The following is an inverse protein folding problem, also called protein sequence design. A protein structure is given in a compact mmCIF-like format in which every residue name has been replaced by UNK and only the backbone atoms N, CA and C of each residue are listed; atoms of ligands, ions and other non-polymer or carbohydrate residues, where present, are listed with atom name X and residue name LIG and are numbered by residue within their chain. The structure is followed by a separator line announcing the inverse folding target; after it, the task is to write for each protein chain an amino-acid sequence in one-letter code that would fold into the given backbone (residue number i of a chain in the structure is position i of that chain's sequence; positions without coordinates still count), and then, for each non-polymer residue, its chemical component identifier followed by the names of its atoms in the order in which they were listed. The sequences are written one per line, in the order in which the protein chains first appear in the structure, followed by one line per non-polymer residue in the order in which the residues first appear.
data_IF_737820464093
#
_entry.id   IF_737820464093
#
_cell.length_a   1.000
_cell.length_b   1.000
_cell.length_c   1.000
_cell.angle_alpha   90.00
_cell.angle_beta   90.00
_cell.angle_gamma   90.00
#
_symmetry.space_group_name_H-M   'P 1'
#
loop_
_entity.id
_entity.type
_entity.pdbx_description
1 polymer ?
#
# COMPACT_ATOMS: atom_id res chain seq x y z
N UNK A 1 0.02 19.75 16.24
CA UNK A 1 1.00 19.34 15.73
C UNK A 1 1.38 18.81 14.81
N UNK A 2 1.91 19.37 13.58
CA UNK A 2 1.80 18.75 12.58
C UNK A 2 3.01 17.61 12.43
N UNK A 3 2.89 16.53 11.89
CA UNK A 3 3.54 15.41 11.95
C UNK A 3 4.16 15.59 10.06
N UNK A 4 5.31 15.51 9.99
CA UNK A 4 6.32 15.74 8.96
C UNK A 4 7.20 14.51 8.98
N UNK A 5 7.64 13.93 7.77
CA UNK A 5 9.12 13.17 8.19
C UNK A 5 10.08 13.58 8.68
N UNK A 6 10.69 12.91 8.86
CA UNK A 6 12.44 13.09 9.57
C UNK A 6 13.40 12.42 9.00
N UNK A 7 14.77 13.24 9.11
CA UNK A 7 16.20 12.92 8.91
C UNK A 7 15.99 12.59 7.08
N UNK A 8 15.83 13.33 6.25
CA UNK A 8 15.48 13.68 5.09
C UNK A 8 16.88 14.30 4.30
N UNK A 9 17.07 13.59 3.34
CA UNK A 9 18.34 14.21 2.96
C UNK A 9 18.49 15.86 2.33
N UNK A 10 19.87 15.92 2.46
CA UNK A 10 19.99 17.40 1.86
C UNK A 10 18.70 17.95 0.48
N UNK A 11 18.57 19.12 0.82
CA UNK A 11 17.27 19.38 -0.37
C UNK A 11 16.55 19.06 -0.47
N UNK A 12 16.03 17.93 0.23
CA UNK A 12 14.82 17.02 0.17
C UNK A 12 13.78 17.30 0.99
N UNK A 13 12.83 18.16 0.63
CA UNK A 13 12.00 18.67 1.41
C UNK A 13 10.97 18.07 2.05
N UNK A 14 10.11 17.73 3.63
CA UNK A 14 9.71 16.94 3.88
C UNK A 14 8.37 17.01 3.77
N UNK A 15 7.67 16.05 3.89
CA UNK A 15 6.09 15.95 3.62
C UNK A 15 5.44 15.70 4.65
N UNK A 16 4.23 16.38 4.77
CA UNK A 16 3.05 16.63 5.90
C UNK A 16 2.83 15.22 5.95
N UNK A 17 2.09 14.51 7.10
CA UNK A 17 1.11 13.39 7.02
C UNK A 17 0.10 13.76 7.22
N UNK A 18 -1.20 13.74 5.98
CA UNK A 18 -2.08 14.28 6.02
C UNK A 18 -2.80 12.94 6.29
N UNK A 19 -2.64 11.79 6.43
CA UNK A 19 -3.39 10.44 6.28
C UNK A 19 -4.27 10.24 4.99
N UNK A 20 -3.44 11.00 3.63
CA UNK A 20 -4.16 10.09 2.57
C UNK A 20 -3.29 9.51 2.08
N UNK A 21 -1.68 9.21 2.54
CA UNK A 21 -0.89 8.29 2.22
C UNK A 21 0.01 8.21 3.26
N UNK A 22 0.54 6.97 3.20
CA UNK A 22 1.86 6.21 4.05
C UNK A 22 3.18 7.45 3.55
N UNK A 23 3.72 7.93 5.11
CA UNK A 23 5.02 7.91 4.57
C UNK A 23 6.32 7.18 5.40
N UNK A 24 7.66 6.80 4.78
CA UNK A 24 8.03 6.56 5.27
C UNK A 24 9.11 7.52 6.29
N UNK A 25 9.82 7.15 6.89
CA UNK A 25 10.75 8.51 8.08
C UNK A 25 9.75 8.92 8.95
N UNK A 26 8.50 8.71 9.21
CA UNK A 26 7.68 9.34 10.35
C UNK A 26 7.50 7.60 11.80
N UNK A 27 8.09 8.05 12.28
CA UNK A 27 8.14 6.51 13.55
C UNK A 27 6.91 6.46 13.69
N UNK A 28 5.79 7.04 13.87
CA UNK A 28 4.34 6.77 14.19
C UNK A 28 3.06 6.18 12.98
N UNK A 29 3.99 6.06 11.72
CA UNK A 29 3.65 5.01 10.50
C UNK A 29 4.55 4.24 10.30
N UNK A 30 5.02 3.39 11.00
CA UNK A 30 5.92 2.82 10.80
C UNK A 30 5.19 1.31 10.26
N UNK A 31 4.52 0.78 11.03
CA UNK A 31 3.41 -0.10 10.81
C UNK A 31 2.89 0.04 9.53
N UNK A 32 2.18 0.86 9.55
CA UNK A 32 1.66 1.19 8.00
C UNK A 32 2.81 1.03 6.80
N UNK A 33 3.43 1.98 6.59
CA UNK A 33 4.72 1.64 5.92
C UNK A 33 5.33 0.32 5.95
N UNK A 34 5.78 0.02 6.72
CA UNK A 34 6.17 -1.77 6.32
C UNK A 34 4.80 -2.43 6.06
N UNK A 35 3.90 -2.28 6.19
CA UNK A 35 2.68 -3.39 5.82
C UNK A 35 2.28 -2.99 4.16
N UNK A 36 2.38 -1.88 3.74
CA UNK A 36 2.74 -1.31 1.82
C UNK A 36 3.95 -1.98 1.32
N UNK A 37 5.30 -1.92 2.60
CA UNK A 37 6.40 -2.14 1.72
C UNK A 37 6.62 -3.40 1.75
N UNK A 38 6.13 -4.27 2.48
CA UNK A 38 5.88 -6.14 2.13
C UNK A 38 4.84 -6.06 0.87
N UNK A 39 3.93 -5.65 0.20
CA UNK A 39 3.27 -5.94 -0.86
C UNK A 39 4.44 -5.15 -2.01
N UNK A 40 5.21 -4.26 -1.83
CA UNK A 40 5.78 -3.76 -3.03
C UNK A 40 7.36 -4.61 -2.95
N UNK A 41 7.61 -4.95 -2.10
CA UNK A 41 8.82 -6.18 -2.36
C UNK A 41 8.37 -7.13 -2.97
N UNK A 42 7.49 -7.77 -2.58
CA UNK A 42 6.24 -8.92 -3.56
C UNK A 42 6.27 -8.50 -4.73
N UNK A 43 5.43 -7.49 -5.16
CA UNK A 43 5.47 -7.50 -6.55
C UNK A 43 6.72 -6.98 -7.36
N UNK A 44 7.98 -6.46 -6.78
CA UNK A 44 9.30 -6.16 -7.61
C UNK A 44 9.61 -7.76 -8.01
N UNK A 45 9.77 -8.63 -7.19
CA UNK A 45 9.95 -9.91 -7.54
C UNK A 45 9.57 -9.91 -8.77
N UNK A 46 8.06 -9.92 -8.97
CA UNK A 46 7.51 -10.38 -10.10
C UNK A 46 7.89 -9.26 -11.43
N UNK A 47 8.00 -8.33 -11.00
CA UNK A 47 8.15 -7.03 -12.46
C UNK A 47 9.69 -7.07 -12.73
N UNK A 48 10.27 -8.07 -12.34
CA UNK A 48 11.82 -7.81 -12.39
C UNK A 48 12.11 -7.96 -14.16
N UNK A 49 13.14 -7.17 -14.52
CA UNK A 49 13.17 -7.03 -15.81
C UNK A 49 11.86 -6.52 -16.87
N UNK A 50 10.93 -6.02 -16.21
CA UNK A 50 9.74 -5.54 -16.66
C UNK A 50 10.02 -3.90 -16.77
N UNK A 51 9.05 -3.41 -18.19
CA UNK A 51 8.77 -1.58 -17.48
C UNK A 51 7.32 -1.62 -16.64
N UNK A 52 7.64 -0.67 -15.61
CA UNK A 52 6.72 -0.98 -14.71
C UNK A 52 6.20 0.50 -14.49
N UNK A 53 4.72 0.60 -14.54
CA UNK A 53 3.92 2.05 -13.76
C UNK A 53 3.42 1.87 -12.40
N UNK A 54 4.51 2.36 -11.43
CA UNK A 54 3.77 2.58 -10.33
C UNK A 54 2.33 3.61 -10.12
N UNK A 55 1.21 3.58 -10.23
CA UNK A 55 0.07 4.39 -10.48
C UNK A 55 -0.12 5.09 -8.99
N UNK A 56 -0.69 6.27 -9.08
CA UNK A 56 -0.52 6.95 -7.35
C UNK A 56 0.71 6.73 -6.43
N UNK A 57 1.68 6.73 -7.23
CA UNK A 57 3.14 6.37 -6.09
C UNK A 57 3.56 7.35 -5.25
N UNK A 58 2.11 8.45 -4.97
CA UNK A 58 2.80 9.13 -3.45
C UNK A 58 4.29 9.64 -3.32
N UNK A 59 4.74 9.49 -1.96
CA UNK A 59 6.00 10.17 -1.51
C UNK A 59 7.25 9.18 -2.52
N UNK A 60 6.72 8.10 -3.57
CA UNK A 60 7.82 7.52 -4.49
C UNK A 60 8.29 6.33 -4.11
N UNK A 61 8.15 5.96 -2.40
CA UNK A 61 8.94 4.59 -2.32
C UNK A 61 8.99 3.35 -2.92
N UNK A 62 7.43 3.38 -3.14
CA UNK A 62 7.43 2.02 -3.83
C UNK A 62 7.58 1.59 -5.00
N UNK A 63 7.54 3.20 -6.07
CA UNK A 63 8.29 3.18 -7.12
C UNK A 63 9.95 2.92 -7.14
N UNK A 64 10.84 3.47 -5.89
CA UNK A 64 12.12 2.90 -6.02
C UNK A 64 12.04 1.39 -5.18
N UNK A 65 11.50 0.92 -4.60
CA UNK A 65 10.97 -0.45 -4.56
C UNK A 65 11.16 -1.41 -5.73
N UNK A 66 10.06 -0.68 -6.60
CA UNK A 66 9.91 -1.75 -8.00
C UNK A 66 11.30 -1.54 -8.67
N UNK A 67 12.00 -0.48 -9.06
CA UNK A 67 13.39 0.30 -9.42
C UNK A 67 14.50 -0.58 -9.50
N UNK A 68 14.29 -1.85 -8.13
CA UNK A 68 15.57 -2.10 -8.15
C UNK A 68 15.64 -3.86 -8.29
N UNK A 69 14.14 -3.87 -8.96
CA UNK A 69 14.20 -5.43 -9.83
C UNK A 69 13.79 -4.85 -11.23
N UNK A 70 12.87 -4.43 -11.38
CA UNK A 70 12.20 -3.45 -13.16
C UNK A 70 13.66 -3.20 -13.68
N UNK A 71 13.20 -2.86 -15.08
CA UNK A 71 14.08 -2.69 -15.93
C UNK A 71 13.88 -1.41 -16.17
N UNK A 72 12.42 -0.17 -16.07
CA UNK A 72 12.16 0.72 -16.14
C UNK A 72 11.10 1.14 -14.97
N UNK A 73 11.00 2.12 -13.91
CA UNK A 73 9.47 2.31 -13.56
C UNK A 73 9.31 3.79 -13.99
N UNK A 74 8.06 4.24 -14.07
CA UNK A 74 7.67 5.78 -13.94
C UNK A 74 6.73 5.44 -12.81
N UNK A 75 7.01 6.32 -11.72
CA UNK A 75 5.91 6.55 -10.54
C UNK A 75 4.75 7.92 -10.90
N UNK A 76 3.46 7.48 -11.13
CA UNK A 76 2.62 8.53 -11.56
C UNK A 76 1.86 9.13 -10.33
N UNK A 77 1.94 10.60 -9.94
CA UNK A 77 1.41 10.86 -8.81
C UNK A 77 0.66 12.42 -9.60
N UNK A 78 -0.57 13.04 -8.81
CA UNK A 78 -1.30 14.24 -9.76
C UNK A 78 -0.66 15.17 -8.42
N UNK A 79 -0.23 14.78 -7.27
CA UNK A 79 0.42 15.76 -6.07
C UNK A 79 1.64 16.17 -6.71
N UNK A 80 2.14 17.72 -6.93
CA UNK A 80 3.40 17.98 -7.59
C UNK A 80 4.13 17.92 -6.20
N UNK A 81 4.06 18.32 -4.70
CA UNK A 81 4.76 18.00 -3.60
C UNK A 81 5.50 17.07 -3.59
N UNK A 82 4.61 15.24 -3.54
CA UNK A 82 4.91 14.46 -3.52
C UNK A 82 5.91 13.82 -5.06
N UNK A 83 5.77 14.69 -5.77
CA UNK A 83 6.00 14.12 -6.61
C UNK A 83 7.84 14.94 -6.71
N UNK A 84 7.74 16.51 -6.40
CA UNK A 84 8.95 16.92 -6.34
C UNK A 84 10.07 16.64 -5.14
N UNK A 85 9.33 15.97 -4.31
CA UNK A 85 10.23 15.05 -2.96
C UNK A 85 10.41 13.93 -3.42
N UNK A 86 9.82 12.88 -4.49
CA UNK A 86 10.01 11.81 -4.88
C UNK A 86 11.08 11.76 -5.63
N UNK A 87 11.55 12.66 -6.79
CA UNK A 87 12.59 13.14 -7.82
C UNK A 87 13.45 13.43 -6.97
N UNK A 88 13.51 14.20 -6.19
CA UNK A 88 14.93 14.95 -5.32
C UNK A 88 15.52 13.54 -4.30
N UNK A 89 14.37 12.71 -3.46
CA UNK A 89 14.91 11.55 -2.95
C UNK A 89 15.10 10.48 -3.52
N UNK A 90 14.88 9.65 -4.93
CA UNK A 90 14.68 8.39 -5.15
C UNK A 90 15.28 8.94 -7.06
N UNK A 91 16.46 9.43 -6.87
CA UNK A 91 17.22 9.61 -7.90
C UNK A 91 17.76 8.28 -8.17
N UNK A 92 17.99 7.30 -9.87
CA UNK A 92 18.07 6.18 -9.08
C UNK A 92 17.98 5.93 -11.36
N UNK A 93 19.01 5.22 -12.55
CA UNK A 93 18.93 5.01 -13.61
C UNK A 93 17.39 4.03 -14.11
N UNK A 94 16.74 4.47 -14.89
CA UNK A 94 15.22 3.48 -14.92
C UNK A 94 14.23 4.21 -14.33
N UNK A 95 14.14 4.79 -13.11
CA UNK A 95 13.12 5.50 -12.51
C UNK A 95 13.07 7.29 -12.70
N UNK A 96 11.65 6.88 -13.44
CA UNK A 96 11.39 8.73 -13.20
C UNK A 96 9.38 8.80 -12.34
N UNK A 97 9.39 10.20 -12.93
CA UNK A 97 8.03 10.16 -11.99
C UNK A 97 7.84 11.49 -12.99
N UNK A 98 6.27 11.22 -12.96
CA UNK A 98 5.40 11.99 -13.99
C UNK A 98 4.03 12.37 -12.83
N UNK A 99 3.54 13.81 -12.84
CA UNK A 99 2.75 14.43 -12.73
C UNK A 99 1.43 14.33 -13.68
N UNK A 100 0.69 13.30 -13.31
CA UNK A 100 -0.82 13.04 -13.99
C UNK A 100 -1.84 12.42 -13.09
N UNK A 101 -2.82 12.70 -13.45
CA UNK A 101 -3.79 11.60 -12.88
C UNK A 101 -4.12 10.58 -13.47
N UNK A 102 -4.51 9.54 -12.43
CA UNK A 102 -4.44 7.92 -12.55
C UNK A 102 -5.44 7.68 -13.91
N UNK A 103 -6.43 8.61 -13.72
CA UNK A 103 -7.50 8.46 -14.66
C UNK A 103 -6.79 8.83 -16.61
N UNK A 104 -5.94 9.89 -16.36
CA UNK A 104 -5.40 10.83 -17.48
C UNK A 104 -3.98 9.77 -18.12
N UNK A 105 -3.16 9.41 -17.91
CA UNK A 105 -2.26 8.53 -18.02
C UNK A 105 -2.25 7.66 -18.82
N UNK A 106 -1.66 7.05 -20.01
CA UNK A 106 -2.03 6.40 -20.84
C UNK A 106 -0.78 5.89 -21.60
N UNK A 107 0.36 5.64 -20.78
CA UNK A 107 1.33 5.23 -21.47
C UNK A 107 1.59 3.96 -21.28
N UNK A 108 1.90 2.76 -22.75
CA UNK A 108 1.76 1.46 -22.20
C UNK A 108 2.91 0.47 -21.61
N UNK A 109 2.90 -0.22 -20.98
CA UNK A 109 3.84 -0.77 -20.11
C UNK A 109 3.91 -2.37 -20.04
N UNK A 110 4.68 -3.24 -19.43
CA UNK A 110 4.80 -4.49 -19.23
C UNK A 110 3.67 -5.00 -17.83
N UNK A 111 3.81 -4.31 -16.64
CA UNK A 111 3.22 -4.15 -15.81
C UNK A 111 2.49 -2.55 -14.58
N UNK A 112 1.29 -2.62 -14.30
CA UNK A 112 1.11 -1.75 -13.87
C UNK A 112 1.09 -2.34 -12.18
N UNK A 113 1.22 -1.24 -11.44
CA UNK A 113 1.28 -1.57 -9.99
C UNK A 113 -0.13 -0.15 -9.21
N UNK A 114 -0.83 -0.90 -9.06
CA UNK A 114 -1.75 0.22 -8.03
C UNK A 114 -2.24 0.43 -6.69
N UNK A 115 -1.83 0.44 -5.84
CA UNK A 115 -1.82 -0.43 -4.39
C UNK A 115 -2.40 1.08 -3.52
N UNK A 116 -3.18 0.32 -2.68
CA UNK A 116 -4.06 1.35 -1.73
C UNK A 116 -4.39 2.70 -2.25
N UNK A 117 -5.11 2.56 -3.70
CA UNK A 117 -5.41 3.71 -4.41
C UNK A 117 -7.25 3.45 -4.74
N UNK A 118 -7.31 2.18 -4.91
CA UNK A 118 -8.71 1.91 -5.73
C UNK A 118 -10.30 2.32 -4.88
N UNK A 119 -10.15 2.17 -3.44
CA UNK A 119 -10.53 2.73 -2.28
C UNK A 119 -11.07 4.31 -2.75
N UNK A 120 -9.91 5.32 -3.09
CA UNK A 120 -10.47 6.54 -3.32
C UNK A 120 -11.21 6.91 -4.58
N UNK A 121 -11.21 5.60 -5.12
CA UNK A 121 -11.45 6.01 -7.05
C UNK A 121 -13.26 5.83 -7.04
N UNK A 122 -13.34 7.02 -7.98
CA UNK A 122 -15.05 6.73 -7.98
C UNK A 122 -15.40 5.77 -8.71
N UNK A 123 -14.75 5.74 -10.05
CA UNK A 123 -15.14 4.45 -11.21
C UNK A 123 -14.12 3.40 -11.57
N UNK A 124 -14.11 2.94 -10.03
CA UNK A 124 -12.60 1.24 -10.12
C UNK A 124 -12.62 0.62 -11.22
N UNK A 125 -14.18 0.50 -11.71
CA UNK A 125 -14.39 -0.64 -13.43
C UNK A 125 -13.70 0.23 -14.59
N UNK A 126 -14.06 1.31 -14.92
CA UNK A 126 -13.43 2.44 -15.79
C UNK A 126 -12.02 2.67 -15.98
N UNK A 127 -11.48 2.60 -14.73
CA UNK A 127 -10.23 2.30 -14.45
C UNK A 127 -9.19 1.23 -14.61
N UNK A 128 -9.83 0.30 -14.28
CA UNK A 128 -9.13 -1.14 -14.48
C UNK A 128 -9.11 -1.60 -15.72
N UNK A 129 -10.23 -1.65 -16.66
CA UNK A 129 -10.55 -1.67 -18.16
C UNK A 129 -9.32 -0.83 -18.79
N UNK A 130 -9.13 0.77 -18.22
CA UNK A 130 -7.85 1.16 -19.00
C UNK A 130 -6.55 0.73 -18.81
N UNK A 131 -6.23 0.25 -17.51
CA UNK A 131 -5.30 -0.42 -17.19
C UNK A 131 -4.84 -1.92 -17.69
N UNK A 132 -6.19 -2.65 -18.24
CA UNK A 132 -5.92 -3.91 -19.05
C UNK A 132 -5.44 -3.60 -20.50
N UNK A 133 -5.93 -2.24 -20.87
CA UNK A 133 -5.43 -1.68 -22.84
C UNK A 133 -4.24 -1.53 -22.26
N UNK A 134 -3.46 -1.24 -21.24
CA UNK A 134 -2.08 -0.05 -21.01
C UNK A 134 -1.07 -1.32 -20.72
N UNK A 135 -1.46 -2.33 -20.00
CA UNK A 135 -0.83 -3.41 -19.63
C UNK A 135 -1.44 -5.10 -19.74
N UNK A 136 0.09 -5.69 -19.68
CA UNK A 136 -0.18 -7.35 -20.04
C UNK A 136 -0.34 -8.13 -18.41
N UNK A 137 -0.58 -7.09 -17.01
CA UNK A 137 -0.18 -7.40 -15.39
C UNK A 137 -0.77 -6.27 -15.02
N UNK A 138 -1.67 -6.58 -14.27
CA UNK A 138 -1.96 -5.46 -13.15
C UNK A 138 -1.92 -6.03 -11.61
N UNK A 139 -1.30 -5.29 -10.63
CA UNK A 139 -1.28 -5.36 -9.25
C UNK A 139 -2.35 -4.78 -8.45
N UNK A 140 -3.19 -4.82 -7.99
CA UNK A 140 -4.15 -4.32 -7.27
C UNK A 140 -4.13 -4.29 -6.00
N UNK A 141 -4.22 -3.28 -4.92
CA UNK A 141 -4.15 -3.94 -3.64
C UNK A 141 -5.59 -3.06 -2.97
N UNK A 142 -6.13 -3.06 -1.76
CA UNK A 142 -6.85 -2.13 -0.86
C UNK A 142 -7.01 -2.90 0.51
N UNK A 143 -7.22 -2.15 1.43
CA UNK A 143 -7.70 -3.01 2.94
C UNK A 143 -8.86 -3.71 2.90
N UNK A 144 -8.93 -4.35 3.86
CA UNK A 144 -9.93 -5.48 4.06
C UNK A 144 -10.66 -4.51 5.10
N UNK A 145 -12.12 -4.07 4.21
CA UNK A 145 -13.07 -3.34 5.31
C UNK A 145 -13.79 -4.26 6.41
N UNK A 146 -13.23 -5.41 6.23
CA UNK A 146 -13.71 -6.60 8.01
C UNK A 146 -12.69 -5.85 9.47
N UNK A 147 -11.22 -5.62 8.50
CA UNK A 147 -10.19 -6.02 9.52
C UNK A 147 -9.78 -4.35 9.99
N UNK A 148 -10.01 -3.68 8.61
CA UNK A 148 -9.94 -1.63 9.12
C UNK A 148 -11.27 -1.12 9.96
N UNK A 149 -12.62 -1.45 9.31
CA UNK A 149 -13.72 -0.73 10.21
C UNK A 149 -13.50 -1.23 11.05
N UNK A 150 -14.77 -0.95 12.65
CA UNK A 150 -15.14 -1.54 13.54
C UNK A 150 -16.02 -2.41 13.29
N UNK A 151 -16.22 -2.91 14.38
CA UNK A 151 -17.04 -4.46 13.92
C UNK A 151 -18.44 -3.73 13.55
N UNK A 152 -19.10 -4.61 12.66
CA UNK A 152 -20.63 -4.26 11.99
C UNK A 152 -21.18 -2.75 11.62
N UNK A 153 -19.44 -2.16 11.12
CA UNK A 153 -19.37 -0.78 10.72
C UNK A 153 -19.66 -1.05 9.34
N UNK A 154 -20.07 -0.21 7.95
CA UNK A 154 -20.46 -0.60 6.46
C UNK A 154 -18.77 0.24 6.01
N UNK A 155 -18.42 0.77 6.71
CA UNK A 155 -16.51 1.69 6.76
C UNK A 155 -16.56 2.22 7.33
N UNK A 156 -14.77 2.45 7.71
CA UNK A 156 -14.01 2.95 8.42
C UNK A 156 -14.31 4.57 8.70
N UNK A 157 -13.65 4.89 9.67
CA UNK A 157 -13.14 6.15 10.03
C UNK A 157 -12.23 7.11 9.31
N UNK A 158 -12.26 6.41 7.86
CA UNK A 158 -11.04 6.68 6.95
C UNK A 158 -11.72 8.18 5.92
N UNK A 159 -11.61 9.25 6.29
CA UNK A 159 -12.48 10.15 5.55
C UNK A 159 -11.46 10.08 3.94
N UNK A 160 -10.87 9.58 3.62
CA UNK A 160 -10.24 9.64 1.87
C UNK A 160 -10.76 8.21 1.60
N UNK A 161 -11.83 7.07 1.84
CA UNK A 161 -12.03 6.09 1.15
C UNK A 161 -13.99 6.91 0.54
N UNK A 162 -13.56 6.67 -0.36
CA UNK A 162 -15.23 6.39 -0.89
C UNK A 162 -15.48 5.16 -0.53
N UNK A 163 -14.83 3.97 -1.13
CA UNK A 163 -15.49 2.40 -0.92
C UNK A 163 -14.17 1.92 -0.44
N UNK A 164 -15.12 0.64 0.60
CA UNK A 164 -13.95 -0.57 1.65
C UNK A 164 -14.56 -1.38 0.60
N UNK A 165 -14.12 -2.64 0.70
CA UNK A 165 -14.24 -3.91 0.29
C UNK A 165 -13.89 -4.97 0.77
N UNK A 166 -15.32 -5.88 0.93
CA UNK A 166 -14.87 -7.30 1.19
C UNK A 166 -14.00 -8.08 0.39
N UNK A 167 -13.57 -9.34 0.78
CA UNK A 167 -12.83 -10.26 -0.29
C UNK A 167 -14.02 -10.46 -1.61
N UNK A 168 -15.28 -11.02 -1.68
CA UNK A 168 -15.82 -11.05 -2.66
C UNK A 168 -16.54 -9.99 -3.46
N UNK A 169 -16.35 -8.58 -3.03
CA UNK A 169 -16.95 -7.46 -3.68
C UNK A 169 -15.90 -7.10 -4.18
N UNK A 170 -14.44 -7.55 -3.51
CA UNK A 170 -13.15 -6.53 -4.42
C UNK A 170 -13.18 -7.85 -5.31
N UNK A 171 -13.03 -9.16 -5.11
CA UNK A 171 -12.48 -10.60 -6.27
C UNK A 171 -13.90 -10.01 -7.17
N UNK A 172 -15.47 -9.45 -7.50
CA UNK A 172 -15.63 -9.53 -8.55
C UNK A 172 -15.97 -8.13 -9.31
N UNK A 173 -15.13 -7.05 -8.30
CA UNK A 173 -14.69 -5.96 -8.92
C UNK A 173 -13.79 -6.32 -10.08
N UNK A 174 -12.64 -7.33 -9.84
CA UNK A 174 -11.20 -7.45 -10.56
C UNK A 174 -12.21 -8.48 -11.65
N UNK A 175 -13.04 -8.76 -11.36
CA UNK A 175 -13.39 -10.29 -12.64
C UNK A 175 -14.15 -9.82 -13.68
N UNK A 176 -15.29 -8.37 -13.37
CA UNK A 176 -16.18 -7.52 -14.21
C UNK A 176 -15.07 -6.95 -15.02
N UNK A 177 -13.61 -7.10 -15.27
CA UNK A 177 -12.57 -6.50 -16.01
C UNK A 177 -11.83 -7.34 -16.77
N UNK A 178 -10.92 -8.52 -15.57
CA UNK A 178 -10.40 -9.55 -16.23
C UNK A 178 -10.41 -10.70 -16.35
N UNK A 179 -10.08 -11.36 -17.33
CA UNK A 179 -10.48 -13.23 -17.44
C UNK A 179 -10.02 -14.07 -16.60
N UNK A 180 -8.55 -13.45 -15.61
CA UNK A 180 -7.91 -14.53 -15.09
C UNK A 180 -7.40 -13.12 -13.76
N UNK A 181 -8.01 -13.70 -12.41
CA UNK A 181 -7.80 -13.09 -11.43
C UNK A 181 -7.45 -13.68 -9.85
N UNK A 182 -6.35 -13.72 -9.52
CA UNK A 182 -5.59 -14.36 -8.51
C UNK A 182 -5.94 -13.00 -7.25
N UNK A 183 -6.36 -12.99 -5.67
CA UNK A 183 -6.92 -12.55 -5.04
C UNK A 183 -5.84 -13.19 -3.70
N UNK A 184 -5.19 -12.65 -3.25
CA UNK A 184 -4.16 -12.84 -1.85
C UNK A 184 -4.37 -11.98 -1.27
N UNK A 185 -4.89 -12.62 0.10
CA UNK A 185 -4.43 -11.63 1.74
C UNK A 185 -3.08 -11.42 2.01
N UNK A 186 -3.29 -10.07 2.67
CA UNK A 186 -1.93 -9.72 3.07
C UNK A 186 -2.07 -9.97 4.89
N UNK A 187 -1.46 -11.13 5.20
CA UNK A 187 -1.40 -10.98 6.99
C UNK A 187 -0.05 -10.91 8.49
N UNK A 188 -0.49 -10.74 9.11
CA UNK A 188 0.38 -10.94 9.71
C UNK A 188 0.84 -11.91 9.94
N UNK A 189 3.14 -11.86 10.47
CA UNK A 189 3.61 -12.82 10.42
C UNK A 189 4.75 -12.84 11.46
N UNK A 190 5.36 -13.34 12.13
CA UNK A 190 6.34 -13.69 12.71
C UNK A 190 5.83 -12.88 14.09
N UNK A 191 6.60 -12.06 14.80
CA UNK A 191 6.07 -10.77 16.07
C UNK A 191 4.91 -10.47 16.23
N UNK A 192 4.46 -10.06 14.91
CA UNK A 192 3.09 -9.20 14.63
C UNK A 192 2.12 -10.46 14.76
N UNK A 193 2.24 -11.70 14.60
CA UNK A 193 1.31 -12.99 14.72
C UNK A 193 1.25 -13.00 16.45
N UNK A 194 2.42 -13.15 16.57
CA UNK A 194 2.66 -13.32 18.11
C UNK A 194 1.96 -12.37 19.02
N UNK A 195 1.81 -11.27 18.75
CA UNK A 195 1.02 -10.33 19.12
C UNK A 195 -0.07 -9.97 18.83
N UNK A 196 -0.78 -10.36 17.74
CA UNK A 196 -2.08 -10.33 17.72
C UNK A 196 -3.11 -11.66 18.49
N UNK A 197 -1.97 -12.87 18.87
CA UNK A 197 -2.35 -13.53 19.63
C UNK A 197 -2.63 -13.38 20.75
N UNK A 198 -1.44 -12.57 21.48
CA UNK A 198 -1.62 -11.94 22.77
C UNK A 198 -2.70 -10.98 23.32
N UNK A 199 -3.13 -10.50 21.94
CA UNK A 199 -4.28 -9.79 22.27
C UNK A 199 -5.73 -10.13 21.90
N UNK A 200 -5.68 -11.44 21.46
CA UNK A 200 -6.43 -12.03 21.71
C UNK A 200 -7.21 -13.06 22.87
N UNK A 201 -5.88 -12.96 24.05
CA UNK A 201 -6.09 -13.51 25.11
C UNK A 201 -5.72 -12.68 25.89
N UNK A 202 -6.66 -11.29 25.67
CA UNK A 202 -6.84 -10.18 26.63
C UNK A 202 -5.35 -9.27 27.46
N UNK A 203 -4.28 -9.18 26.38
CA UNK A 203 -3.09 -8.53 26.80
C UNK A 203 -4.09 -6.75 26.23
N UNK A 204 -4.67 -6.71 25.62
CA UNK A 204 -5.08 -4.87 25.58
C UNK A 204 -6.07 -4.85 26.66
N UNK A 205 -6.92 -5.06 27.28
CA UNK A 205 -7.54 -5.02 28.44
C UNK A 205 -6.13 -4.81 29.99
N UNK A 206 -4.57 -5.66 29.81
CA UNK A 206 -3.70 -5.08 30.27
C UNK A 206 -3.33 -3.74 30.57
N UNK A 207 -3.11 -3.57 29.13
CA UNK A 207 -2.66 -2.50 28.19
C UNK A 207 -3.41 -1.08 28.93
N UNK A 208 -5.17 -1.38 28.48
CA UNK A 208 -5.77 -0.32 28.86
C UNK A 208 -5.73 0.29 30.35
N UNK A 209 -5.31 -0.55 31.08
CA UNK A 209 -5.17 -0.97 32.38
C UNK A 209 -4.68 -0.51 33.47
N UNK A 210 -3.50 -0.50 32.71
CA UNK A 210 -2.16 -1.02 33.31
C UNK A 210 -0.85 0.90 32.75
N UNK A 211 -1.08 0.61 31.55
CA UNK A 211 -0.38 1.64 31.19
C UNK A 211 1.34 1.11 30.63
N UNK A 212 1.59 0.15 32.02
CA UNK A 212 2.44 -0.42 31.82
C UNK A 212 3.81 -0.79 30.77
N UNK A 213 2.17 -1.20 29.71
CA UNK A 213 3.06 -1.93 28.42
C UNK A 213 3.18 -0.50 27.40
N UNK A 214 3.07 0.80 27.51
CA UNK A 214 4.09 1.53 26.85
C UNK A 214 5.61 1.20 26.71
N UNK A 215 6.14 0.38 27.11
CA UNK A 215 7.91 0.78 26.99
C UNK A 215 7.74 -0.59 25.93
N UNK A 216 7.07 -1.60 25.77
CA UNK A 216 6.73 -2.84 24.84
C UNK A 216 6.59 -2.05 23.73
N UNK A 217 5.88 -1.33 23.16
CA UNK A 217 5.29 -1.24 22.03
C UNK A 217 6.51 0.32 21.69
N UNK A 218 6.70 0.52 22.57
CA UNK A 218 7.93 1.95 21.92
C UNK A 218 9.22 1.39 21.42
N UNK A 219 9.16 -0.12 21.61
CA UNK A 219 10.21 -1.12 21.19
C UNK A 219 9.66 -1.79 20.18
N UNK A 220 8.72 -2.59 19.99
CA UNK A 220 8.13 -3.46 19.07
C UNK A 220 7.57 -2.21 17.74
N UNK A 221 7.11 -1.47 17.65
CA UNK A 221 6.97 -0.58 16.76
C UNK A 221 8.06 -0.14 15.80
N UNK A 222 8.86 0.11 16.26
CA UNK A 222 10.53 0.54 15.20
C UNK A 222 11.09 -0.80 14.72
N UNK A 223 10.63 -1.81 15.55
CA UNK A 223 11.28 -2.88 15.23
C UNK A 223 10.59 -3.49 14.10
N UNK A 224 9.37 -2.94 13.54
CA UNK A 224 8.25 -3.86 12.46
C UNK A 224 9.12 -3.40 11.31
N UNK A 225 8.86 -4.71 10.84
CA UNK A 225 9.84 -4.86 9.03
C UNK A 225 8.42 -5.51 8.42
N UNK A 226 8.78 -4.97 6.89
CA UNK A 226 8.19 -5.80 5.62
C UNK A 226 8.04 -7.48 6.16
N UNK A 227 9.25 -7.68 6.53
CA UNK A 227 9.15 -9.47 6.36
C UNK A 227 7.49 -9.87 8.22
N UNK A 228 7.47 -9.33 8.50
CA UNK A 228 6.20 -9.51 9.50
C UNK A 228 5.16 -9.61 9.21
N UNK A 229 4.92 -9.24 7.40
CA UNK A 229 3.55 -9.15 6.66
C UNK A 229 3.76 -10.60 5.88
N UNK A 230 2.77 -11.32 5.53
CA UNK A 230 3.09 -12.61 4.47
C UNK A 230 1.71 -12.29 3.55
N UNK A 231 2.14 -12.09 2.08
CA UNK A 231 0.48 -13.18 1.21
C UNK A 231 0.36 -14.27 1.09
N UNK A 232 -0.78 -14.65 1.34
CA UNK A 232 -1.40 -15.88 1.35
C UNK A 232 -2.87 -15.91 0.33
N UNK A 233 -3.40 -17.25 -0.28
CA UNK A 233 -4.78 -17.22 -0.68
C UNK A 233 -5.93 -17.88 0.23
N UNK A 234 -5.30 -18.31 1.71
CA UNK A 234 -6.33 -18.73 2.38
C UNK A 234 -7.02 -17.44 2.95
N UNK A 235 -8.32 -17.80 3.49
CA UNK A 235 -8.75 -17.03 5.04
C UNK A 235 -8.59 -15.54 4.60
N UNK A 236 -9.35 -15.53 3.57
CA UNK A 236 -9.29 -13.97 3.12
C UNK A 236 -9.98 -12.96 3.87
N UNK A 237 -10.96 -13.05 4.37
CA UNK A 237 -12.05 -12.83 5.56
C UNK A 237 -10.92 -12.00 6.71
N UNK A 238 -9.86 -12.29 6.91
CA UNK A 238 -9.44 -12.66 8.22
C UNK A 238 -7.82 -11.30 7.45
N UNK A 239 -7.61 -11.20 6.47
CA UNK A 239 -6.56 -10.67 5.90
C UNK A 239 -6.35 -9.02 6.15
N UNK A 240 -5.43 -8.52 6.11
CA UNK A 240 -5.54 -6.85 6.58
C UNK A 240 -6.07 -5.97 5.27
N UNK A 241 -5.34 -6.95 4.47
CA UNK A 241 -5.27 -6.24 3.12
C UNK A 241 -6.08 -7.02 2.10
N UNK A 242 -6.43 -6.81 0.81
CA UNK A 242 -6.47 -7.65 -0.38
C UNK A 242 -5.48 -7.10 -1.45
N UNK A 243 -4.62 -7.99 -2.17
CA UNK A 243 -3.89 -7.96 -3.28
C UNK A 243 -4.30 -8.94 -3.99
N UNK A 244 -4.79 -7.99 -5.66
CA UNK A 244 -4.91 -8.26 -6.85
C UNK A 244 -3.90 -8.82 -7.83
N UNK A 245 -3.67 -10.08 -8.75
CA UNK A 245 -2.84 -10.34 -9.74
C UNK A 245 -3.75 -10.77 -11.52
N UNK A 246 -3.90 -9.89 -12.12
CA UNK A 246 -4.86 -9.60 -13.06
C UNK A 246 -3.69 -9.52 -14.14
N UNK A 247 -4.61 -10.33 -15.37
CA UNK A 247 -4.29 -10.34 -16.47
C UNK A 247 -4.95 -10.65 -17.60
#
# INVERSE_FOLDING_TARGET
MRIVQQGQPDGVPPLELTGERTLPDVPAENYWFRRHLAVYEWAAERCAGLRVIDMACGEGYGAAVLARRARQVTGVDANPQALEHARLKYNRPGLRFVRDLVEGYEEPCDAIVFLQTVEHVRNPGALLTRFKEMADTVFVSTPNLLTLAPPGAEKSDNPWHLREYRAEEFRALCESVFDRVEVLGLFHARKLKAHELALRVGWDSVHSTLRITKPFYDRLVPAISARDFVLRSDRLERALDFVAVLH
#
